data_IF_698453197013
#
_entry.id   IF_698453197013
#
_cell.length_a   1.000
_cell.length_b   1.000
_cell.length_c   1.000
_cell.angle_alpha   90.00
_cell.angle_beta   90.00
_cell.angle_gamma   90.00
#
_symmetry.space_group_name_H-M   'P 1'
#
loop_
_entity.id
_entity.type
_entity.pdbx_description
1 polymer ?
#
# COMPACT_ATOMS: atom_id res chain seq x y z
N UNK A 1 4.88 13.51 -8.55
CA UNK A 1 3.68 14.76 -8.80
C UNK A 1 2.61 14.14 -8.19
N UNK A 2 2.36 12.76 -8.20
CA UNK A 2 1.03 12.00 -7.23
C UNK A 2 1.29 12.56 -6.03
N UNK A 3 2.18 11.75 -5.18
CA UNK A 3 2.40 12.13 -4.07
C UNK A 3 2.16 12.97 -3.33
N UNK A 4 2.71 14.35 -3.95
CA UNK A 4 2.38 15.69 -3.54
C UNK A 4 0.78 16.22 -3.49
N UNK A 5 0.18 15.92 -4.86
CA UNK A 5 -1.40 16.09 -4.87
C UNK A 5 -1.82 15.06 -3.75
N UNK A 6 -1.60 13.99 -3.15
CA UNK A 6 -2.22 13.24 -2.26
C UNK A 6 -2.29 13.22 -1.20
N UNK A 7 -0.65 14.57 -0.60
CA UNK A 7 0.06 14.95 0.38
C UNK A 7 -1.04 16.57 0.84
N UNK A 8 -1.18 17.14 -0.10
CA UNK A 8 -2.19 18.31 -0.41
C UNK A 8 -3.69 17.82 0.12
N UNK A 9 -3.82 17.25 -0.50
CA UNK A 9 -5.37 16.66 -0.26
C UNK A 9 -5.81 15.68 1.33
N UNK A 10 -5.05 15.33 1.68
CA UNK A 10 -4.96 14.70 3.00
C UNK A 10 -4.90 15.71 4.44
N UNK A 11 -3.87 16.72 3.85
CA UNK A 11 -3.18 17.72 4.60
C UNK A 11 -4.80 19.19 4.92
N UNK A 12 -5.38 18.81 3.76
CA UNK A 12 -6.71 19.95 4.15
C UNK A 12 -7.96 18.97 4.37
N UNK A 13 -8.34 17.56 4.64
CA UNK A 13 -8.75 16.85 5.51
C UNK A 13 -8.53 16.85 6.92
N UNK A 14 -7.49 17.61 7.49
CA UNK A 14 -6.81 17.34 8.75
C UNK A 14 -5.99 16.27 8.95
N UNK A 15 -5.65 15.43 8.39
CA UNK A 15 -4.54 14.32 8.35
C UNK A 15 -3.29 15.02 8.75
N UNK A 16 -2.41 14.19 9.52
CA UNK A 16 -1.18 15.01 9.17
C UNK A 16 -0.04 13.92 8.43
N UNK A 17 0.25 14.79 7.31
CA UNK A 17 1.23 13.97 6.38
C UNK A 17 2.89 13.97 6.31
N UNK A 18 3.18 12.95 6.04
CA UNK A 18 4.95 12.58 6.33
C UNK A 18 4.83 12.49 5.17
N UNK A 19 5.61 13.08 3.99
CA UNK A 19 5.52 12.96 2.70
C UNK A 19 7.10 12.73 2.72
N UNK A 20 7.37 11.62 1.64
CA UNK A 20 8.80 11.79 1.53
C UNK A 20 8.92 10.94 0.09
N UNK A 21 9.90 11.60 -0.85
CA UNK A 21 10.05 11.64 -2.18
C UNK A 21 11.24 10.70 -2.80
N UNK A 22 10.81 9.62 -4.01
CA UNK A 22 12.11 8.87 -4.38
C UNK A 22 12.80 8.04 -3.36
N UNK A 23 12.48 8.10 -1.99
CA UNK A 23 13.44 7.36 -1.19
C UNK A 23 14.23 6.05 -1.59
N UNK A 24 15.53 5.82 -1.69
CA UNK A 24 16.27 4.85 -1.38
C UNK A 24 15.31 3.70 -0.34
N UNK A 25 16.16 2.03 -0.80
CA UNK A 25 14.88 1.06 -0.10
C UNK A 25 15.38 0.99 1.53
N UNK A 26 16.59 1.66 1.70
CA UNK A 26 17.24 1.95 3.27
C UNK A 26 16.40 2.91 3.90
N UNK A 27 16.01 3.93 3.62
CA UNK A 27 15.25 4.99 3.45
C UNK A 27 13.72 5.14 3.94
N UNK A 28 13.43 4.19 2.93
CA UNK A 28 11.71 3.92 2.59
C UNK A 28 11.35 2.81 3.73
N UNK A 29 12.40 2.13 4.62
CA UNK A 29 12.12 1.32 5.41
C UNK A 29 12.48 2.10 6.52
N UNK A 30 13.21 2.79 7.10
CA UNK A 30 13.48 3.54 7.58
C UNK A 30 12.29 4.63 8.41
N UNK A 31 11.74 5.19 7.13
CA UNK A 31 10.38 5.87 7.57
C UNK A 31 9.67 5.52 7.72
N UNK A 32 9.36 4.35 7.01
CA UNK A 32 8.12 3.36 7.32
C UNK A 32 8.18 2.82 9.11
N UNK A 33 9.69 2.49 9.33
CA UNK A 33 9.48 2.41 10.64
C UNK A 33 9.28 3.41 11.90
N UNK A 34 9.45 4.25 11.87
CA UNK A 34 9.68 5.75 12.35
C UNK A 34 8.26 5.80 12.30
N UNK A 35 7.74 6.24 11.10
CA UNK A 35 5.82 6.25 11.39
C UNK A 35 5.25 4.96 12.26
N UNK A 36 5.51 4.30 12.01
CA UNK A 36 4.98 2.68 12.84
C UNK A 36 5.51 2.90 14.76
N UNK A 37 6.71 3.61 14.66
CA UNK A 37 6.75 3.91 16.40
C UNK A 37 6.65 4.98 16.66
N UNK A 38 6.19 6.14 16.14
CA UNK A 38 5.67 7.11 16.43
C UNK A 38 4.05 7.26 16.31
N UNK A 39 2.91 6.27 15.42
CA UNK A 39 2.16 6.44 15.50
C UNK A 39 1.19 5.31 15.44
N UNK A 40 1.84 4.17 15.51
CA UNK A 40 1.46 2.94 14.96
C UNK A 40 1.13 2.10 16.07
N UNK A 41 0.65 2.65 17.53
CA UNK A 41 0.99 1.84 18.23
C UNK A 41 -0.31 2.64 19.68
N UNK A 42 -0.80 3.52 18.87
CA UNK A 42 -1.94 4.32 19.59
C UNK A 42 -3.43 3.78 18.82
N UNK A 43 -4.25 2.99 19.67
CA UNK A 43 -5.76 2.35 19.10
C UNK A 43 -6.49 3.51 18.12
N UNK A 44 -6.34 4.63 18.72
CA UNK A 44 -7.25 5.66 18.14
C UNK A 44 -6.66 6.16 16.84
N UNK A 45 -5.17 6.01 16.98
CA UNK A 45 -5.43 6.68 15.68
C UNK A 45 -5.81 6.15 14.20
N UNK A 46 -5.78 6.55 13.26
CA UNK A 46 -6.64 6.00 11.68
C UNK A 46 -5.38 6.37 10.95
N UNK A 47 -4.54 5.63 10.32
CA UNK A 47 -3.28 5.43 9.82
C UNK A 47 -3.33 5.20 8.19
N UNK A 48 -2.85 6.06 7.21
CA UNK A 48 -2.77 5.77 5.97
C UNK A 48 -1.30 5.51 5.36
N UNK A 49 -1.12 4.48 4.27
CA UNK A 49 0.06 4.70 3.73
C UNK A 49 -0.38 4.69 1.76
N UNK A 50 -0.05 5.64 1.52
CA UNK A 50 0.04 5.84 0.49
C UNK A 50 1.54 5.66 -0.45
N UNK A 51 1.22 4.84 -1.69
CA UNK A 51 2.95 4.28 -2.27
C UNK A 51 2.48 5.17 -3.38
N UNK A 52 2.89 5.83 -4.64
CA UNK A 52 3.08 5.95 -5.37
C UNK A 52 4.35 5.74 -6.65
N UNK A 53 4.60 4.56 -7.39
CA UNK A 53 5.65 4.03 -7.71
C UNK A 53 5.29 2.95 -9.26
N UNK A 54 6.48 2.31 -9.25
CA UNK A 54 6.40 1.28 -9.60
C UNK A 54 6.59 -0.53 -9.20
N UNK A 55 5.59 -1.32 -9.20
CA UNK A 55 5.98 -2.42 -8.99
C UNK A 55 6.39 -3.31 -9.70
N UNK A 56 6.76 -4.44 -9.27
CA UNK A 56 7.45 -5.94 -10.09
C UNK A 56 6.81 -7.05 -9.42
N UNK A 57 6.52 -7.77 -10.06
CA UNK A 57 5.98 -9.15 -9.95
C UNK A 57 6.64 -10.15 -10.51
N UNK A 58 7.52 -11.27 -9.49
CA UNK A 58 8.11 -12.51 -9.51
C UNK A 58 7.80 -13.79 -10.01
N UNK A 59 7.48 -14.00 -10.64
CA UNK A 59 6.83 -15.47 -10.29
C UNK A 59 8.42 -16.32 -10.42
N UNK A 60 8.29 -17.53 -9.69
CA UNK A 60 9.07 -18.38 -9.02
C UNK A 60 9.31 -18.79 -10.64
N UNK A 61 9.97 -20.23 -10.47
CA UNK A 61 10.29 -21.14 -12.45
C UNK A 61 9.76 -22.12 -11.58
N UNK A 62 9.47 -22.13 -10.66
CA UNK A 62 8.91 -23.70 -9.94
C UNK A 62 7.06 -23.34 -9.65
N UNK A 63 6.88 -21.96 -9.96
CA UNK A 63 5.78 -21.77 -9.09
C UNK A 63 4.80 -21.74 -10.49
N UNK A 64 3.33 -22.31 -10.01
CA UNK A 64 2.69 -22.16 -11.31
C UNK A 64 1.81 -21.34 -11.60
N UNK A 65 0.89 -21.89 -12.59
CA UNK A 65 0.15 -20.30 -12.87
C UNK A 65 -0.78 -20.03 -11.44
N UNK A 66 -0.74 -19.88 -10.47
CA UNK A 66 -1.55 -19.40 -9.01
C UNK A 66 -0.47 -17.83 -8.97
N UNK A 67 -1.20 -16.76 -8.77
CA UNK A 67 -1.06 -15.98 -8.51
C UNK A 67 -0.70 -15.57 -7.02
N UNK A 68 -0.88 -16.39 -6.04
CA UNK A 68 -0.85 -16.49 -5.07
C UNK A 68 0.53 -17.15 -5.06
N UNK A 69 1.33 -17.90 -6.07
CA UNK A 69 2.71 -18.61 -5.56
C UNK A 69 3.65 -17.09 -5.93
N UNK A 70 2.93 -16.00 -6.56
CA UNK A 70 3.79 -14.76 -6.90
C UNK A 70 3.83 -14.16 -6.19
N UNK A 71 5.36 -13.29 -6.28
CA UNK A 71 5.52 -12.03 -5.21
C UNK A 71 5.63 -10.80 -5.53
N UNK A 72 5.41 -9.85 -4.81
CA UNK A 72 5.29 -8.69 -5.39
C UNK A 72 6.13 -7.79 -4.64
N UNK A 73 6.94 -6.97 -5.32
CA UNK A 73 7.71 -5.98 -4.98
C UNK A 73 7.51 -4.49 -5.19
N UNK A 74 7.78 -3.35 -4.51
CA UNK A 74 7.70 -1.97 -4.92
C UNK A 74 9.04 -1.14 -5.03
N UNK A 75 9.37 -0.82 -5.79
CA UNK A 75 10.83 -0.40 -6.29
C UNK A 75 10.87 0.82 -5.58
N UNK A 76 12.04 1.20 -4.72
CA UNK A 76 12.88 2.46 -4.21
C UNK A 76 13.46 2.98 -5.58
N UNK A 77 14.07 4.08 -5.03
CA UNK A 77 14.74 4.57 -6.15
C UNK A 77 16.30 4.11 -6.52
N UNK A 78 16.79 3.72 -6.15
CA UNK A 78 18.27 2.84 -5.95
C UNK A 78 17.37 0.63 -5.90
N UNK A 79 16.19 0.37 -6.66
CA UNK A 79 15.97 -0.86 -6.69
C UNK A 79 16.78 -0.81 -7.84
N UNK A 80 17.35 -2.38 -7.97
CA UNK A 80 18.25 -2.82 -9.26
C UNK A 80 16.97 -3.48 -10.59
N UNK A 81 17.68 -3.46 -12.00
CA UNK A 81 16.30 -3.84 -12.61
C UNK A 81 16.99 -5.54 -12.48
N UNK A 82 15.80 -6.12 -12.10
CA UNK A 82 15.66 -7.86 -11.83
C UNK A 82 15.51 -8.55 -12.99
N UNK A 83 16.20 -8.00 -14.41
CA UNK A 83 16.36 -8.52 -15.33
C UNK A 83 17.36 -9.29 -15.08
N UNK A 84 18.77 -8.13 -14.64
CA UNK A 84 19.96 -8.04 -15.21
C UNK A 84 20.96 -8.74 -13.56
N UNK A 85 19.62 -8.46 -12.18
CA UNK A 85 20.58 -8.64 -11.12
C UNK A 85 19.53 -9.19 -10.24
N UNK A 86 18.50 -10.42 -10.43
CA UNK A 86 17.74 -10.47 -9.36
C UNK A 86 17.86 -11.07 -7.96
N UNK A 87 18.99 -11.42 -7.42
CA UNK A 87 19.60 -11.59 -5.68
C UNK A 87 19.48 -10.34 -5.27
N UNK A 88 20.22 -8.95 -6.05
CA UNK A 88 20.37 -7.53 -5.46
C UNK A 88 18.91 -7.02 -5.75
N UNK A 89 18.39 -7.43 -6.81
CA UNK A 89 17.13 -7.13 -6.69
C UNK A 89 16.14 -6.77 -5.25
N UNK A 90 16.01 -8.33 -4.99
CA UNK A 90 15.07 -8.99 -3.99
C UNK A 90 15.81 -8.41 -2.71
N UNK A 91 17.11 -8.40 -2.78
CA UNK A 91 17.90 -7.55 -1.15
C UNK A 91 17.52 -5.48 -1.03
N UNK A 92 17.01 -5.35 -2.25
CA UNK A 92 16.49 -3.47 -2.29
C UNK A 92 15.27 -3.59 -3.11
N UNK A 93 14.50 -4.33 -3.40
CA UNK A 93 13.28 -3.71 -3.28
C UNK A 93 11.81 -4.67 -2.27
N UNK A 94 11.03 -3.49 -1.56
CA UNK A 94 10.32 -3.94 -0.67
C UNK A 94 9.20 -4.86 -1.09
N UNK A 95 9.25 -6.25 -0.62
CA UNK A 95 8.33 -7.12 -0.88
C UNK A 95 6.92 -6.99 -0.06
N UNK A 96 5.94 -7.08 -0.54
CA UNK A 96 5.02 -7.41 -0.15
C UNK A 96 4.11 -8.30 1.23
N UNK A 97 5.18 -9.37 1.54
CA UNK A 97 5.58 -9.76 2.97
C UNK A 97 5.87 -8.74 3.72
N UNK A 98 7.10 -7.50 3.23
CA UNK A 98 7.67 -6.83 4.07
C UNK A 98 6.10 -6.30 4.69
N UNK A 99 5.45 -5.30 3.83
CA UNK A 99 4.54 -4.71 4.28
C UNK A 99 3.94 -5.50 5.09
N UNK A 100 3.12 -6.66 4.93
CA UNK A 100 2.26 -7.41 5.92
C UNK A 100 2.87 -7.55 7.04
N UNK A 101 4.17 -7.76 7.08
CA UNK A 101 5.13 -7.65 8.79
C UNK A 101 4.51 -6.42 9.35
N UNK A 102 5.17 -5.38 8.91
CA UNK A 102 4.79 -4.00 9.12
C UNK A 102 3.51 -3.79 9.63
N UNK A 103 2.51 -3.76 8.44
CA UNK A 103 1.15 -3.70 9.16
C UNK A 103 0.66 -5.00 10.49
N UNK A 104 1.26 -5.67 10.69
CA UNK A 104 1.41 -6.79 11.78
C UNK A 104 1.74 -6.25 13.29
N UNK A 105 2.70 -5.26 12.59
CA UNK A 105 3.10 -4.40 13.97
C UNK A 105 2.48 -3.56 14.52
N UNK A 106 1.53 -2.97 13.78
CA UNK A 106 0.49 -1.77 14.24
C UNK A 106 -0.34 -2.68 15.12
N UNK A 107 -0.72 -1.72 16.35
CA UNK A 107 -1.91 -1.87 17.15
C UNK A 107 -2.70 -0.71 16.35
N UNK A 108 -2.42 0.47 15.89
CA UNK A 108 -3.93 1.34 15.66
C UNK A 108 -5.17 0.67 14.95
N UNK A 109 -6.38 0.64 15.25
CA UNK A 109 -7.64 -0.06 14.83
C UNK A 109 -7.62 0.06 13.92
N UNK A 110 -7.62 1.26 12.64
CA UNK A 110 -7.63 1.49 11.50
C UNK A 110 -6.45 1.96 10.76
N UNK A 111 -6.10 0.60 9.65
CA UNK A 111 -4.68 0.87 8.91
C UNK A 111 -5.28 1.03 7.69
N UNK A 112 -5.50 1.57 6.45
CA UNK A 112 -5.36 1.77 4.77
C UNK A 112 -4.18 1.78 4.60
N UNK A 113 -3.75 0.60 3.52
CA UNK A 113 -2.83 0.96 2.21
C UNK A 113 -2.99 0.89 1.09
N UNK A 114 -2.65 2.18 0.28
CA UNK A 114 -2.94 2.47 -0.75
C UNK A 114 -2.11 2.44 -1.92
N UNK A 115 -1.99 1.60 -2.64
CA UNK A 115 -0.94 1.29 -3.67
C UNK A 115 -1.55 1.75 -4.93
N UNK A 116 -0.77 2.80 -5.58
CA UNK A 116 -0.73 3.60 -6.88
C UNK A 116 0.48 3.13 -8.04
N UNK A 117 -0.01 1.50 -7.95
CA UNK A 117 1.14 0.78 -8.60
C UNK A 117 0.69 -0.22 -9.35
N UNK A 118 1.62 -0.97 -10.41
CA UNK A 118 1.16 -2.01 -11.31
C UNK A 118 1.70 -3.61 -10.15
N UNK A 119 0.69 -3.78 -9.89
CA UNK A 119 0.88 -5.03 -8.98
C UNK A 119 0.23 -6.42 -9.90
N UNK A 120 0.78 -7.37 -9.97
CA UNK A 120 -0.11 -8.59 -9.97
C UNK A 120 -1.01 -9.16 -9.15
N UNK A 121 -2.04 -9.49 -8.67
CA UNK A 121 -2.64 -10.64 -7.98
C UNK A 121 -2.74 -10.78 -6.46
N UNK A 122 -1.14 -10.55 -6.00
CA UNK A 122 -0.05 -11.37 -4.64
C UNK A 122 -1.27 -10.61 -3.29
N UNK A 123 -1.51 -9.29 -3.40
CA UNK A 123 -1.49 -9.31 -2.14
C UNK A 123 -3.18 -9.61 -1.53
N UNK A 124 -4.20 -10.42 -2.43
CA UNK A 124 -5.35 -10.60 -2.20
C UNK A 124 -5.29 -11.73 -1.61
N UNK A 125 -4.37 -12.68 -1.31
CA UNK A 125 -4.04 -13.86 -0.18
C UNK A 125 -4.57 -14.05 0.79
N UNK A 126 -3.87 -12.61 1.48
CA UNK A 126 -4.07 -12.47 3.22
C UNK A 126 -5.35 -12.04 3.54
N UNK A 127 -6.16 -11.38 2.69
CA UNK A 127 -7.70 -10.77 2.92
C UNK A 127 -8.71 -11.82 2.92
N UNK A 128 -8.09 -13.14 2.68
CA UNK A 128 -9.46 -13.99 2.31
C UNK A 128 -9.63 -14.53 3.93
N UNK A 129 -9.93 -13.88 5.36
CA UNK A 129 -10.34 -14.21 6.07
C UNK A 129 -11.77 -14.31 6.24
N UNK A 130 -12.36 -16.07 6.28
CA UNK A 130 -13.78 -16.28 6.22
C UNK A 130 -14.54 -15.52 7.27
N UNK A 131 -16.17 -15.71 6.63
CA UNK A 131 -16.56 -14.31 6.97
C UNK A 131 -17.22 -14.41 8.75
N UNK A 132 -16.59 -14.01 9.66
CA UNK A 132 -17.24 -14.65 11.06
C UNK A 132 -17.64 -13.25 11.30
N UNK A 133 -19.10 -13.40 12.87
CA UNK A 133 -19.94 -12.66 13.11
C UNK A 133 -19.58 -11.31 12.88
N UNK A 134 -20.86 -10.48 12.52
CA UNK A 134 -20.15 -8.80 12.47
C UNK A 134 -20.17 -8.38 14.04
N UNK A 135 -20.44 -8.93 14.94
CA UNK A 135 -20.21 -8.16 16.33
C UNK A 135 -18.43 -8.55 16.53
N UNK A 136 -18.04 -9.05 16.49
CA UNK A 136 -16.35 -9.50 16.63
C UNK A 136 -15.45 -9.20 15.84
N UNK A 137 -16.14 -8.45 14.96
CA UNK A 137 -15.06 -7.47 13.55
C UNK A 137 -15.40 -6.12 13.48
N UNK A 138 -15.94 -5.40 14.70
CA UNK A 138 -16.25 -4.03 14.98
C UNK A 138 -14.97 -4.01 16.31
N UNK A 139 -14.41 -4.86 16.77
CA UNK A 139 -13.41 -4.95 17.99
C UNK A 139 -12.62 -5.70 17.41
N UNK A 140 -12.16 -6.29 16.02
CA UNK A 140 -11.03 -6.54 15.38
C UNK A 140 -10.37 -5.23 14.47
N UNK A 141 -8.87 -5.11 14.81
CA UNK A 141 -8.46 -4.34 13.96
C UNK A 141 -8.29 -4.67 12.69
N UNK A 142 -9.00 -3.57 11.72
CA UNK A 142 -9.07 -3.37 10.67
C UNK A 142 -7.93 -2.83 9.88
N UNK A 143 -7.59 -3.97 8.64
CA UNK A 143 -5.97 -3.60 7.63
C UNK A 143 -6.68 -3.77 6.39
N UNK A 144 -6.88 -2.48 5.64
CA UNK A 144 -7.25 -2.36 4.29
C UNK A 144 -6.07 -2.53 3.39
N UNK A 145 -6.17 -2.88 2.20
CA UNK A 145 -5.24 -2.84 0.93
C UNK A 145 -6.09 -2.42 -0.10
N UNK A 146 -5.59 -1.67 -0.97
CA UNK A 146 -6.28 -0.39 -1.89
C UNK A 146 -4.78 -0.78 -3.33
N UNK A 147 -5.24 -1.58 -4.61
CA UNK A 147 -4.15 -1.43 -5.44
C UNK A 147 -5.02 -0.46 -6.42
N UNK A 148 -4.19 0.18 -7.57
CA UNK A 148 -4.27 0.55 -9.19
C UNK A 148 -4.94 -0.29 -9.66
N UNK A 149 -4.46 -1.35 -9.86
CA UNK A 149 -4.28 -2.10 -10.78
C UNK A 149 -3.95 -3.66 -10.51
N UNK A 150 -4.84 -4.44 -11.66
CA UNK A 150 -4.45 -5.57 -11.36
C UNK A 150 -3.46 -6.69 -11.78
N UNK A 151 -2.91 -8.12 -11.94
CA UNK A 151 -2.18 -8.59 -12.09
C UNK A 151 -1.18 -8.15 -13.60
N UNK A 152 -2.23 -8.07 -14.35
CA UNK A 152 -1.20 -8.31 -16.30
C UNK A 152 -1.73 -6.90 -16.62
N UNK A 153 -2.16 -5.51 -15.57
CA UNK A 153 -2.50 -4.38 -16.19
C UNK A 153 -1.55 -3.03 -16.09
N UNK A 154 -0.68 -2.51 -17.17
CA UNK A 154 0.14 -1.59 -17.34
C UNK A 154 -0.99 -0.51 -16.68
N UNK A 155 -0.52 0.15 -15.91
CA UNK A 155 -1.09 1.58 -15.56
C UNK A 155 -0.54 2.70 -16.22
N UNK A 156 -1.25 3.90 -16.12
CA UNK A 156 -0.71 4.94 -17.48
C UNK A 156 -0.31 5.72 -16.92
N UNK A 157 0.72 6.93 -17.40
CA UNK A 157 1.82 7.42 -16.41
C UNK A 157 1.02 8.65 -16.12
N UNK A 158 -0.19 8.96 -16.38
CA UNK A 158 -0.90 9.84 -15.34
C UNK A 158 -2.22 8.65 -14.70
N UNK A 159 -1.51 8.99 -13.66
CA UNK A 159 -2.16 7.88 -12.48
C UNK A 159 -4.15 8.67 -12.74
N UNK A 160 -5.09 7.55 -13.13
CA UNK A 160 -6.61 7.82 -12.88
C UNK A 160 -6.83 7.49 -11.98
N UNK A 161 -6.52 6.06 -11.09
CA UNK A 161 -6.51 6.12 -9.58
C UNK A 161 -5.98 7.27 -8.59
N UNK A 162 -5.09 8.18 -8.60
CA UNK A 162 -5.11 9.07 -8.08
C UNK A 162 -6.11 9.99 -7.77
N UNK A 163 -6.64 10.59 -9.16
CA UNK A 163 -7.41 11.51 -9.42
C UNK A 163 -8.81 10.66 -8.82
N UNK A 164 -8.98 9.36 -9.06
CA UNK A 164 -10.47 9.12 -8.34
C UNK A 164 -10.37 8.68 -6.78
N UNK A 165 -9.41 8.47 -6.49
CA UNK A 165 -8.52 8.16 -4.97
C UNK A 165 -8.82 9.97 -4.60
N UNK A 166 -8.35 10.77 -4.95
CA UNK A 166 -8.55 11.90 -4.54
C UNK A 166 -9.76 12.61 -4.36
N UNK A 167 -10.68 12.92 -5.96
CA UNK A 167 -11.87 12.92 -5.54
C UNK A 167 -12.82 12.32 -4.92
N UNK A 168 -12.49 11.17 -4.07
CA UNK A 168 -13.40 10.50 -3.14
C UNK A 168 -13.41 10.86 -2.05
N UNK A 169 -11.81 11.14 -1.53
CA UNK A 169 -11.73 12.06 -0.20
C UNK A 169 -11.90 13.65 -0.40
N UNK A 170 -12.25 14.10 -1.44
CA UNK A 170 -13.00 15.48 -1.39
C UNK A 170 -14.52 14.96 -1.44
N UNK A 171 -14.90 13.86 -1.29
CA UNK A 171 -16.29 14.29 -0.75
C UNK A 171 -17.58 13.47 -2.22
N UNK A 172 -16.71 13.28 -3.53
CA UNK A 172 -17.78 12.57 -4.41
C UNK A 172 -17.81 11.39 -3.89
N UNK A 173 -17.13 10.50 -2.92
CA UNK A 173 -17.74 9.13 -2.65
C UNK A 173 -18.97 9.12 -1.90
N UNK A 174 -19.36 9.98 -1.58
CA UNK A 174 -20.67 10.70 -0.65
C UNK A 174 -21.55 10.71 -1.70
N UNK A 175 -22.22 9.44 -1.78
CA UNK A 175 -23.46 9.61 -2.74
C UNK A 175 -24.81 9.42 -1.84
N UNK A 176 -24.92 9.79 -0.73
CA UNK A 176 -25.42 10.11 0.15
C UNK A 176 -25.81 11.61 0.48
N UNK A 177 -24.94 12.20 0.42
CA UNK A 177 -24.23 12.95 1.04
C UNK A 177 -24.76 13.22 2.59
N UNK A 178 -23.87 12.39 3.68
CA UNK A 178 -25.03 12.25 5.07
C UNK A 178 -23.34 12.60 5.85
N UNK A 179 -22.00 12.78 4.77
CA UNK A 179 -20.85 13.66 5.70
C UNK A 179 -19.87 11.73 5.75
N UNK A 180 -19.76 11.00 5.26
CA UNK A 180 -19.49 9.39 5.82
C UNK A 180 -18.90 8.59 4.23
#
# INVERSE_FOLDING_TARGET
DDVRVVSETLNSQGFKVLRVENPNYAELISKMNAFIRDYGFDPQNRLLFYFAGHGYTHKPSYASNDPEEWMGYFLASNSPDPKYSHAEFVDNALSMQRIEELALKIESKHVLFVFDSCFSGSIFSIVRSTPGDIIQRTAKHVRQFITSGSADEAVPDVSIFRKQFVSAIEGEADRNRDGY
#
